data_IF_507385360386
#
_entry.id   IF_507385360386
#
_cell.length_a   1.000
_cell.length_b   1.000
_cell.length_c   1.000
_cell.angle_alpha   90.00
_cell.angle_beta   90.00
_cell.angle_gamma   90.00
#
_symmetry.space_group_name_H-M   'P 1'
#
loop_
_entity.id
_entity.type
_entity.pdbx_description
1 polymer ?
#
# COMPACT_ATOMS: atom_id res chain seq x y z
N UNK A 1 -10.41 6.74 5.03
CA UNK A 1 -9.38 5.95 4.12
C UNK A 1 -9.53 4.35 3.91
N UNK A 2 -9.54 3.92 5.57
CA UNK A 2 -9.64 2.18 5.68
C UNK A 2 -11.14 1.33 5.13
N UNK A 3 -11.75 2.33 5.35
CA UNK A 3 -13.30 1.77 4.86
C UNK A 3 -13.62 1.47 3.14
N UNK A 4 -12.97 2.82 2.53
CA UNK A 4 -12.37 2.52 1.10
C UNK A 4 -11.28 1.54 0.53
N UNK A 5 -10.33 1.34 1.42
CA UNK A 5 -9.47 0.60 1.19
C UNK A 5 -10.20 -0.87 1.01
N UNK A 6 -11.00 -1.30 2.11
CA UNK A 6 -11.60 -2.63 1.91
C UNK A 6 -12.12 -3.09 0.85
N UNK A 7 -13.26 -1.91 0.64
CA UNK A 7 -13.51 -1.90 -0.23
C UNK A 7 -13.15 -2.30 -1.76
N UNK A 8 -11.96 -1.46 -1.98
CA UNK A 8 -11.19 -1.48 -3.12
C UNK A 8 -10.54 -2.75 -3.41
N UNK A 9 -9.87 -3.04 -2.05
CA UNK A 9 -8.98 -4.31 -2.15
C UNK A 9 -9.83 -5.82 -1.80
N UNK A 10 -11.09 -5.69 -1.80
CA UNK A 10 -11.71 -6.68 -2.55
C UNK A 10 -12.67 -6.74 -3.49
N UNK A 11 -12.03 -6.24 -4.83
CA UNK A 11 -12.03 -5.99 -5.74
C UNK A 11 -10.79 -6.03 -7.07
N UNK A 12 -9.54 -6.18 -6.29
CA UNK A 12 -8.13 -6.51 -6.94
C UNK A 12 -7.84 -7.30 -7.59
N UNK A 13 -7.26 -7.63 -8.50
CA UNK A 13 -6.54 -8.57 -9.34
C UNK A 13 -5.40 -8.73 -9.26
N UNK A 14 -4.31 -9.76 -9.59
CA UNK A 14 -2.82 -9.35 -9.06
C UNK A 14 -2.21 -8.81 -10.23
N UNK A 15 -2.66 -8.27 -11.13
CA UNK A 15 -2.68 -7.19 -12.12
C UNK A 15 -2.66 -5.77 -11.38
N UNK A 16 -3.17 -5.39 -10.61
CA UNK A 16 -4.03 -4.22 -10.07
C UNK A 16 -2.80 -3.37 -9.27
N UNK A 17 -2.52 -2.03 -9.26
CA UNK A 17 -1.93 -1.16 -8.36
C UNK A 17 -2.70 0.07 -7.47
N UNK A 18 -2.33 -0.12 -6.37
CA UNK A 18 -2.84 1.36 -5.38
C UNK A 18 -2.10 2.35 -5.57
N UNK A 19 -1.99 3.27 -5.89
CA UNK A 19 -1.21 4.90 -5.75
C UNK A 19 -2.17 5.56 -4.46
N UNK A 20 -1.23 5.72 -3.17
CA UNK A 20 -1.93 6.51 -2.12
C UNK A 20 -1.13 7.79 -1.71
N UNK A 21 -1.40 8.90 -1.68
CA UNK A 21 -0.44 10.37 -1.56
C UNK A 21 -0.71 10.47 -0.48
N UNK A 22 0.32 10.77 0.18
CA UNK A 22 0.66 11.74 1.63
C UNK A 22 1.19 10.35 2.90
N UNK A 23 1.39 9.57 2.27
CA UNK A 23 1.44 8.28 3.48
C UNK A 23 2.48 8.97 4.20
N UNK A 24 3.35 9.95 3.70
CA UNK A 24 4.28 10.38 5.53
C UNK A 24 3.94 11.69 6.05
N UNK A 25 2.15 12.35 5.49
CA UNK A 25 1.70 13.59 5.58
C UNK A 25 1.70 13.73 7.19
N UNK A 26 1.14 12.98 7.98
CA UNK A 26 0.89 13.41 9.63
C UNK A 26 0.72 11.60 10.26
N UNK A 27 1.00 11.98 11.60
CA UNK A 27 1.27 10.73 12.19
C UNK A 27 -0.28 9.81 11.67
N UNK A 28 -1.35 10.09 11.66
CA UNK A 28 -2.40 9.47 11.36
C UNK A 28 -2.26 8.67 9.65
N UNK A 29 -1.80 9.46 9.06
CA UNK A 29 -1.24 9.14 7.28
C UNK A 29 -0.61 7.82 7.49
N UNK A 30 0.87 7.91 7.97
CA UNK A 30 1.55 6.76 8.78
C UNK A 30 1.38 6.07 9.21
N UNK A 31 0.05 6.46 10.12
CA UNK A 31 -0.53 4.54 10.52
C UNK A 31 -1.42 3.92 9.88
N UNK A 32 -2.00 4.77 9.33
CA UNK A 32 -3.16 4.25 7.88
C UNK A 32 -2.27 3.46 7.11
N UNK A 33 -0.90 4.09 6.23
CA UNK A 33 -0.44 3.24 5.31
C UNK A 33 0.26 2.24 6.20
N UNK A 34 1.36 2.18 7.20
CA UNK A 34 1.41 0.78 7.85
C UNK A 34 0.52 -0.12 7.90
N UNK A 35 -0.87 0.30 8.10
CA UNK A 35 -1.98 -1.10 8.07
C UNK A 35 -2.27 -1.72 6.91
N UNK A 36 -1.95 -0.37 5.64
CA UNK A 36 -2.13 -0.72 4.48
C UNK A 36 -0.95 -2.18 3.50
N UNK A 37 -0.05 -1.75 4.30
CA UNK A 37 0.87 -2.49 3.92
C UNK A 37 0.73 -4.17 4.64
N UNK A 38 0.67 -4.06 5.62
CA UNK A 38 0.48 -5.09 6.62
C UNK A 38 -0.94 -5.91 6.13
N UNK A 39 -1.75 -5.31 5.33
CA UNK A 39 -2.86 -6.14 4.77
C UNK A 39 -2.75 -7.41 3.78
N UNK A 40 -3.09 -8.92 3.86
CA UNK A 40 -2.48 -9.44 3.62
C UNK A 40 -2.80 -10.01 2.16
N UNK A 41 -3.52 -9.14 1.46
CA UNK A 41 -3.68 -8.70 -0.08
C UNK A 41 -2.78 -8.42 -0.86
N UNK A 42 -2.14 -7.27 0.10
CA UNK A 42 -0.62 -6.14 0.07
C UNK A 42 0.24 -7.22 -0.58
N UNK A 43 1.18 -7.46 -1.44
CA UNK A 43 2.21 -8.21 -2.19
C UNK A 43 3.20 -6.97 -1.99
N UNK A 44 4.01 -6.63 -2.62
CA UNK A 44 5.19 -5.76 -3.16
C UNK A 44 4.47 -4.23 -2.76
N UNK A 45 5.02 -3.36 -1.80
CA UNK A 45 4.91 -1.66 -1.63
C UNK A 45 6.18 -1.27 -1.90
N UNK A 46 5.99 0.35 -2.12
CA UNK A 46 6.80 1.12 -2.17
C UNK A 46 6.59 2.17 -1.38
N UNK A 47 7.51 2.87 -0.65
CA UNK A 47 7.51 4.28 -0.17
C UNK A 47 8.21 4.74 -0.92
N UNK A 48 7.56 6.38 -1.63
CA UNK A 48 8.14 7.09 -2.09
C UNK A 48 8.08 8.56 -1.20
N UNK A 49 8.09 8.25 0.18
CA UNK A 49 7.86 9.68 1.34
C UNK A 49 6.58 10.13 0.73
N UNK A 50 6.18 10.85 -0.37
CA UNK A 50 4.95 11.56 -0.64
C UNK A 50 3.69 10.30 -0.75
N UNK A 51 4.19 9.41 -2.09
CA UNK A 51 3.68 8.81 -2.42
C UNK A 51 4.04 7.03 -2.28
N UNK A 52 2.99 5.94 -2.24
CA UNK A 52 2.74 5.17 -1.60
C UNK A 52 2.31 4.16 -2.60
N UNK A 53 3.33 3.30 -3.26
CA UNK A 53 2.71 1.99 -4.24
C UNK A 53 2.34 0.57 -3.31
N UNK A 54 1.12 0.30 -3.95
CA UNK A 54 0.53 -1.21 -3.15
C UNK A 54 0.48 -2.23 -4.42
N UNK A 55 1.42 -2.92 -4.71
CA UNK A 55 0.96 -4.09 -5.75
C UNK A 55 0.02 -5.53 -5.06
N UNK A 56 -0.67 -5.74 -6.02
CA UNK A 56 -1.30 -7.37 -5.43
C UNK A 56 -0.82 -8.49 -5.97
N UNK A 57 0.15 -8.42 -6.37
CA UNK A 57 0.64 -9.89 -6.96
C UNK A 57 1.42 -10.60 -6.36
N UNK A 58 0.35 -11.59 -5.31
CA UNK A 58 0.64 -12.91 -4.18
C UNK A 58 1.71 -13.74 -4.75
N UNK A 59 2.21 -14.20 -6.06
CA UNK A 59 2.56 -15.01 -6.50
C UNK A 59 4.39 -14.66 -6.27
N UNK A 60 4.30 -13.21 -5.91
CA UNK A 60 5.74 -12.59 -5.38
C UNK A 60 5.67 -12.46 -3.35
N UNK A 61 6.69 -12.64 -2.73
CA UNK A 61 6.63 -12.57 -1.42
C UNK A 61 6.66 -11.09 -0.86
N UNK A 62 5.72 -11.39 0.08
CA UNK A 62 5.32 -9.92 0.30
C UNK A 62 6.40 -9.18 1.11
N UNK A 63 6.85 -8.07 0.66
CA UNK A 63 8.11 -6.78 1.06
C UNK A 63 7.36 -5.76 0.43
N UNK A 64 8.32 -4.55 1.77
CA UNK A 64 8.10 -3.14 1.47
C UNK A 64 9.53 -2.18 1.24
N UNK A 65 8.97 -1.76 0.76
CA UNK A 65 10.42 -0.97 0.37
C UNK A 65 10.30 0.36 0.56
N UNK A 66 11.13 1.25 0.94
CA UNK A 66 11.53 3.00 1.09
C UNK A 66 12.62 2.78 -0.02
N UNK A 67 12.18 3.93 -0.94
CA UNK A 67 13.26 4.30 -1.86
C UNK A 67 13.62 5.51 -1.61
N UNK A 68 15.03 5.25 -1.20
CA UNK A 68 15.98 6.72 -1.67
C UNK A 68 16.53 7.26 -3.19
N UNK A 69 15.95 8.28 -3.23
CA UNK A 69 16.79 8.70 -4.37
C UNK A 69 17.98 9.55 -4.42
#
# INVERSE_FOLDING_TARGET
>A
MEKIFDICAGRVSSGSLFVVHGICYSKPMRDVWRRLKEDERAGITFDLYDVGLIFFDRKKFKQHYVVNF
#
